data_IF_392675237002
#
_entry.id   IF_392675237002
#
_cell.length_a   1.000
_cell.length_b   1.000
_cell.length_c   1.000
_cell.angle_alpha   90.00
_cell.angle_beta   90.00
_cell.angle_gamma   90.00
#
_symmetry.space_group_name_H-M   'P 1'
#
loop_
_entity.id
_entity.type
_entity.pdbx_description
1 polymer ?
#
# COMPACT_ATOMS: atom_id res chain seq x y z
N UNK A 1 15.56 10.79 -10.91
CA UNK A 1 14.79 10.29 -9.84
C UNK A 1 14.55 8.80 -9.78
N UNK A 2 14.93 8.71 -8.68
CA UNK A 2 15.84 7.02 -8.51
C UNK A 2 14.48 5.81 -7.71
N UNK A 3 13.45 5.16 -9.24
CA UNK A 3 12.80 4.81 -8.49
C UNK A 3 13.39 3.39 -7.24
N UNK A 4 12.50 3.61 -6.61
CA UNK A 4 13.11 3.30 -5.22
C UNK A 4 11.48 1.82 -4.46
N UNK A 5 12.45 1.35 -3.59
CA UNK A 5 11.38 0.15 -2.93
C UNK A 5 10.19 0.50 -2.50
N UNK A 6 9.65 1.38 -2.77
CA UNK A 6 8.21 1.88 -2.22
C UNK A 6 7.34 0.92 -3.23
N UNK A 7 7.16 0.79 -3.95
CA UNK A 7 6.03 -0.29 -4.88
C UNK A 7 5.68 -1.31 -4.52
N UNK A 8 6.62 -2.27 -3.47
CA UNK A 8 6.37 -3.44 -2.42
C UNK A 8 5.51 -3.02 -1.53
N UNK A 9 6.40 -1.56 -0.55
CA UNK A 9 5.45 -1.05 0.64
C UNK A 9 4.27 -0.68 0.21
N UNK A 10 4.06 0.17 -0.52
CA UNK A 10 2.85 0.57 -1.71
C UNK A 10 1.36 0.02 -1.83
N UNK A 11 1.76 -1.54 -2.38
CA UNK A 11 1.12 -2.64 -2.68
C UNK A 11 0.90 -3.36 -1.22
N UNK A 12 1.61 -3.84 -0.30
CA UNK A 12 1.41 -4.32 1.26
C UNK A 12 0.23 -3.35 2.22
N UNK A 13 0.85 -2.15 1.88
CA UNK A 13 -0.36 -0.82 1.92
C UNK A 13 -2.01 -0.93 1.76
N UNK A 14 -1.92 -1.03 0.34
CA UNK A 14 -2.91 -0.67 -0.18
C UNK A 14 -3.90 -2.39 0.30
N UNK A 15 -3.31 -3.45 0.06
CA UNK A 15 -3.88 -4.76 0.53
C UNK A 15 -4.12 -4.89 2.01
N UNK A 16 -3.52 -3.88 3.10
CA UNK A 16 -3.78 -3.48 4.14
C UNK A 16 -4.96 -3.13 4.35
N UNK A 17 -4.93 -1.89 4.18
CA UNK A 17 -6.08 -0.92 3.94
C UNK A 17 -7.16 -1.87 3.29
N UNK A 18 -7.14 -2.58 2.30
CA UNK A 18 -8.49 -2.73 1.43
C UNK A 18 -9.26 -3.97 2.29
N UNK A 19 -8.58 -4.53 3.27
CA UNK A 19 -8.75 -5.54 4.04
C UNK A 19 -9.64 -5.59 5.14
N UNK A 20 -8.88 -4.34 5.92
CA UNK A 20 -9.42 -3.41 7.48
C UNK A 20 -9.93 -2.53 7.53
N UNK A 21 -10.63 -1.68 6.34
CA UNK A 21 -11.28 -0.88 6.21
C UNK A 21 -12.64 -0.62 5.31
N UNK A 22 -13.87 0.05 5.08
CA UNK A 22 -14.31 0.19 4.48
C UNK A 22 -13.97 1.48 2.87
N UNK A 23 -12.91 1.72 3.89
CA UNK A 23 -12.10 2.73 1.91
C UNK A 23 -12.27 2.29 0.83
N UNK A 24 -12.73 3.44 -0.25
CA UNK A 24 -12.66 1.99 -1.54
C UNK A 24 -11.05 2.34 -1.89
N UNK A 25 -10.78 1.20 -2.05
CA UNK A 25 -8.83 1.09 -2.71
C UNK A 25 -9.31 0.21 -3.92
N UNK A 26 -8.12 0.70 -4.76
CA UNK A 26 -8.62 -0.43 -5.93
C UNK A 26 -8.24 -1.79 -5.67
N UNK A 27 -8.46 -2.60 -6.22
CA UNK A 27 -7.73 -4.15 -6.10
C UNK A 27 -6.57 -4.47 -6.80
N UNK A 28 -5.61 -5.24 -6.46
CA UNK A 28 -4.24 -5.10 -6.96
C UNK A 28 -4.48 -6.58 -8.31
N UNK A 29 -4.40 -6.54 -9.23
CA UNK A 29 -4.49 -7.47 -10.32
C UNK A 29 -3.32 -7.87 -10.62
N UNK A 30 -2.20 -7.26 -10.64
CA UNK A 30 -1.02 -8.10 -11.14
C UNK A 30 0.25 -7.77 -10.63
N UNK A 31 1.29 -8.22 -10.07
CA UNK A 31 2.73 -7.67 -9.38
C UNK A 31 3.93 -8.04 -10.37
N UNK A 32 4.73 -7.39 -10.36
CA UNK A 32 6.07 -7.65 -11.11
C UNK A 32 7.14 -6.85 -10.32
N UNK A 33 8.04 -8.24 -9.59
CA UNK A 33 8.99 -8.06 -8.94
C UNK A 33 10.16 -8.20 -9.59
N UNK A 34 10.86 -7.08 -9.61
CA UNK A 34 12.60 -7.54 -10.27
C UNK A 34 13.31 -8.16 -8.75
N UNK A 35 13.81 -9.54 -9.34
CA UNK A 35 14.94 -10.12 -8.53
C UNK A 35 16.47 -9.54 -8.48
N UNK A 36 16.36 -8.29 -9.51
CA UNK A 36 17.63 -7.73 -9.08
C UNK A 36 17.53 -6.33 -8.67
N UNK A 37 18.05 -5.87 -7.43
CA UNK A 37 17.69 -4.78 -6.37
C UNK A 37 18.34 -3.63 -7.10
N UNK A 38 19.30 -3.73 -7.86
CA UNK A 38 20.03 -2.32 -8.99
C UNK A 38 18.61 -2.03 -9.90
N UNK A 39 18.14 -3.15 -10.58
CA UNK A 39 16.70 -2.67 -11.50
C UNK A 39 15.73 -2.38 -10.88
N UNK A 40 14.90 -0.79 -11.41
CA UNK A 40 14.03 0.21 -10.97
C UNK A 40 12.79 -0.49 -11.86
N UNK A 41 12.41 -1.85 -11.78
CA UNK A 41 11.56 -2.40 -12.95
C UNK A 41 9.87 -2.44 -12.20
N UNK A 42 10.45 -2.79 -10.57
CA UNK A 42 9.13 -3.57 -9.79
C UNK A 42 7.93 -2.52 -10.57
N UNK A 43 6.71 -3.12 -10.54
CA UNK A 43 5.58 -2.44 -11.23
C UNK A 43 4.24 -3.43 -10.88
N UNK A 44 3.01 -2.85 -10.05
CA UNK A 44 2.08 -3.40 -10.18
C UNK A 44 0.72 -2.80 -10.57
N UNK A 45 -0.19 -3.68 -11.37
CA UNK A 45 -1.46 -3.23 -11.96
C UNK A 45 -2.86 -3.27 -10.88
N UNK A 46 -3.66 -2.36 -11.34
CA UNK A 46 -4.74 -2.32 -10.17
C UNK A 46 -5.99 -1.94 -11.14
N UNK A 47 -7.36 -2.21 -10.66
CA UNK A 47 -8.77 -1.82 -10.67
C UNK A 47 -8.77 -0.60 -11.05
N UNK A 48 -9.38 -0.23 -12.20
CA UNK A 48 -9.41 1.23 -12.26
C UNK A 48 -10.75 1.65 -11.25
N UNK A 49 -10.82 2.50 -10.46
CA UNK A 49 -11.96 3.28 -9.80
C UNK A 49 -12.89 4.05 -11.04
N UNK A 50 -14.01 3.96 -11.30
CA UNK A 50 -14.38 4.49 -11.58
C UNK A 50 -14.80 5.98 -11.04
N UNK A 51 -14.97 7.60 -11.47
CA UNK A 51 -14.69 8.54 -10.94
C UNK A 51 -14.10 9.76 -11.47
N UNK A 52 -14.26 11.25 -10.76
CA UNK A 52 -13.44 12.33 -10.84
C UNK A 52 -12.64 12.68 -9.84
N UNK A 53 -11.53 13.30 -9.97
CA UNK A 53 -10.43 13.48 -8.87
C UNK A 53 -11.93 15.12 -7.94
N UNK A 54 -11.59 14.89 -6.72
CA UNK A 54 -12.27 16.08 -6.50
C UNK A 54 -11.78 17.57 -6.52
N UNK A 55 -10.53 17.13 -6.74
CA UNK A 55 -10.26 18.48 -6.90
C UNK A 55 -10.61 19.11 -8.41
N UNK A 56 -11.22 18.61 -9.42
CA UNK A 56 -12.16 18.91 -10.71
C UNK A 56 -13.49 19.16 -10.25
N UNK A 57 -14.01 18.15 -9.49
CA UNK A 57 -15.44 17.90 -9.11
C UNK A 57 -15.97 19.40 -8.08
N UNK A 58 -15.34 19.31 -7.06
CA UNK A 58 -15.51 19.99 -6.54
C UNK A 58 -16.34 21.54 -6.58
N UNK A 59 -15.57 22.22 -7.42
CA UNK A 59 -16.25 23.93 -7.86
C UNK A 59 -17.70 23.34 -8.20
N UNK A 60 -18.14 22.59 -8.94
CA UNK A 60 -19.22 22.26 -9.82
C UNK A 60 -20.01 21.40 -8.53
N UNK A 61 -20.04 20.82 -7.42
CA UNK A 61 -20.81 19.70 -6.46
C UNK A 61 -21.62 20.61 -5.73
N UNK A 62 -22.61 20.14 -5.69
CA UNK A 62 -24.29 21.17 -4.76
C UNK A 62 -23.18 21.18 -3.03
N UNK A 63 -23.52 21.75 -2.69
CA UNK A 63 -23.35 21.76 -0.99
C UNK A 63 -23.98 20.48 -0.25
N UNK A 64 -24.89 19.78 -1.10
CA UNK A 64 -25.35 18.68 -0.22
C UNK A 64 -24.43 17.30 0.08
N UNK A 65 -23.90 17.33 -1.64
CA UNK A 65 -22.48 16.52 -2.09
C UNK A 65 -21.82 16.81 -1.12
N UNK A 66 -21.03 18.08 -1.22
CA UNK A 66 -20.06 18.47 -0.37
C UNK A 66 -19.67 18.23 1.02
N UNK A 67 -20.88 18.25 1.95
CA UNK A 67 -21.03 17.77 3.65
C UNK A 67 -21.12 16.53 2.82
N UNK A 68 -22.06 15.33 2.15
CA UNK A 68 -21.64 14.25 2.44
C UNK A 68 -20.51 13.73 2.20
N UNK A 69 -19.05 14.09 1.25
CA UNK A 69 -17.79 13.71 0.43
C UNK A 69 -17.00 14.07 2.07
N UNK A 70 -17.32 15.26 2.78
CA UNK A 70 -16.97 15.67 3.76
C UNK A 70 -16.85 15.04 5.58
N UNK A 71 -18.47 14.39 4.92
CA UNK A 71 -18.66 13.34 6.21
C UNK A 71 -18.13 11.65 5.80
N UNK A 72 -18.36 11.39 5.00
CA UNK A 72 -17.00 10.15 4.34
C UNK A 72 -15.62 10.34 4.28
N UNK A 73 -15.02 11.41 3.85
CA UNK A 73 -13.51 11.59 4.21
C UNK A 73 -13.23 11.42 5.83
N UNK A 74 -14.13 12.33 6.91
CA UNK A 74 -13.80 12.04 8.07
C UNK A 74 -13.65 10.75 8.52
N UNK A 75 -15.11 10.02 8.19
CA UNK A 75 -15.09 8.72 8.38
C UNK A 75 -13.96 7.95 7.95
N UNK A 76 -13.19 7.81 7.15
CA UNK A 76 -12.50 7.11 6.25
C UNK A 76 -10.96 7.43 7.47
N UNK A 77 -10.58 8.98 7.40
CA UNK A 77 -9.61 9.31 8.23
C UNK A 77 -9.69 8.35 9.72
N UNK A 78 -10.99 8.24 10.31
CA UNK A 78 -10.91 7.52 11.54
C UNK A 78 -10.63 6.22 11.56
N UNK A 79 -11.20 5.68 10.29
CA UNK A 79 -11.28 3.92 10.33
C UNK A 79 -9.53 3.69 10.39
N UNK A 80 -8.53 4.66 8.73
CA UNK A 80 -7.31 4.64 9.33
C UNK A 80 -6.33 4.81 10.25
N UNK A 81 -7.04 5.68 11.16
CA UNK A 81 -6.40 6.07 12.13
C UNK A 81 -6.63 5.30 13.64
N UNK A 82 -7.46 4.35 13.35
CA UNK A 82 -8.07 3.12 14.40
C UNK A 82 -7.52 1.73 14.51
N UNK A 83 -6.88 1.76 12.35
CA UNK A 83 -6.18 0.57 12.80
C UNK A 83 -4.69 0.16 13.44
N UNK A 84 -4.60 -1.10 13.66
CA UNK A 84 -3.92 -1.42 14.44
C UNK A 84 -2.17 -1.38 13.47
N UNK A 85 -1.37 -1.22 14.21
CA UNK A 85 0.12 -1.35 12.63
C UNK A 85 0.07 -2.82 12.86
N UNK A 86 0.08 -3.33 11.44
CA UNK A 86 0.66 -4.95 11.42
C UNK A 86 1.94 -5.09 11.95
N UNK A 87 1.49 -6.21 13.28
CA UNK A 87 3.31 -6.62 13.76
C UNK A 87 3.97 -6.72 12.85
N UNK A 88 5.44 -6.21 13.35
CA UNK A 88 6.23 -6.15 12.40
C UNK A 88 6.51 -8.03 12.08
N UNK A 89 6.99 -8.76 11.49
CA UNK A 89 7.69 -9.98 11.82
C UNK A 89 8.02 -9.77 12.82
N UNK A 90 7.82 -10.82 13.50
CA UNK A 90 8.56 -10.88 14.66
C UNK A 90 10.19 -11.26 14.38
N UNK A 91 11.17 -10.31 14.65
CA UNK A 91 12.51 -10.15 14.38
C UNK A 91 12.97 -11.48 15.43
N UNK A 92 12.37 -12.49 15.74
CA UNK A 92 13.51 -13.91 15.98
C UNK A 92 14.57 -13.68 15.36
N UNK A 93 15.25 -13.08 16.00
CA UNK A 93 17.35 -13.63 15.59
C UNK A 93 17.09 -14.84 16.10
N UNK A 94 16.64 -15.69 15.31
CA UNK A 94 16.73 -17.05 14.85
C UNK A 94 17.98 -17.05 14.58
N UNK A 95 19.58 -17.05 15.51
CA UNK A 95 20.66 -17.51 15.18
C UNK A 95 21.05 -17.96 14.22
N UNK A 96 20.98 -18.02 12.91
CA UNK A 96 21.46 -18.65 11.87
C UNK A 96 23.16 -18.73 12.57
N UNK A 97 22.86 -20.35 12.99
CA UNK A 97 24.44 -20.58 13.27
C UNK A 97 25.26 -20.70 11.65
N UNK A 98 26.29 -19.87 12.01
CA UNK A 98 27.71 -19.47 10.15
C UNK A 98 27.78 -21.24 9.78
N UNK A 99 27.35 -21.40 8.34
CA UNK A 99 28.03 -23.09 8.37
C UNK A 99 29.17 -22.81 8.43
N UNK A 100 29.56 -23.79 8.97
CA UNK A 100 30.73 -24.09 9.53
C UNK A 100 31.58 -25.21 8.12
N UNK A 101 32.78 -24.65 7.79
CA UNK A 101 33.45 -25.56 7.07
C UNK A 101 33.56 -25.43 5.13
N UNK A 102 34.65 -24.98 4.88
CA UNK A 102 35.07 -24.95 3.58
C UNK A 102 36.38 -25.62 4.00
N UNK A 103 37.05 -26.74 4.29
CA UNK A 103 38.59 -27.06 4.45
C UNK A 103 38.71 -26.76 3.00
N UNK A 104 40.03 -26.22 2.45
CA UNK A 104 40.30 -26.30 0.81
C UNK A 104 41.51 -27.11 0.93
N UNK A 105 41.74 -27.78 0.38
CA UNK A 105 42.91 -28.63 0.36
C UNK A 105 43.77 -28.11 -0.85
#
# INVERSE_FOLDING_TARGET
WNESPDSERELEAISFVCRHTSIPTPTVLEVHIDEDPTNSSSWFSMSAIAGYSLTNAWPSMKEEARRATQADLHRYLQELRALTPPQPPCLIFLSIPKPTNFRRW
#
